data_IF_972055176150
#
_entry.id   IF_972055176150
#
_cell.length_a   1.000
_cell.length_b   1.000
_cell.length_c   1.000
_cell.angle_alpha   90.00
_cell.angle_beta   90.00
_cell.angle_gamma   90.00
#
_symmetry.space_group_name_H-M   'P 1'
#
loop_
_entity.id
_entity.type
_entity.pdbx_description
1 polymer ?
#
# COMPACT_ATOMS: atom_id res chain seq x y z
N UNK A 1 -5.23 31.29 21.83
CA UNK A 1 -5.23 30.89 21.53
C UNK A 1 -5.52 30.19 21.36
N UNK A 2 -5.50 30.22 21.41
CA UNK A 2 -5.65 28.94 20.44
C UNK A 2 -6.32 28.38 20.63
N UNK A 3 -5.98 28.82 21.10
CA UNK A 3 -5.86 28.15 20.11
C UNK A 3 -6.55 27.42 19.91
N UNK A 4 -6.42 27.80 19.93
CA UNK A 4 -7.11 26.91 20.08
C UNK A 4 -7.86 26.14 19.76
N UNK A 5 -7.13 26.40 19.63
CA UNK A 5 -8.01 25.73 18.76
C UNK A 5 -8.17 25.16 18.42
N UNK A 6 -7.51 25.61 18.79
CA UNK A 6 -7.65 24.49 18.12
C UNK A 6 -8.10 24.01 18.06
N UNK A 7 -7.59 24.29 18.01
CA UNK A 7 -7.50 23.14 18.19
C UNK A 7 -8.43 22.44 17.55
N UNK A 8 -8.54 22.59 17.37
CA UNK A 8 -9.27 21.54 16.65
C UNK A 8 -9.74 20.93 15.98
N UNK A 9 -9.04 21.78 15.41
CA UNK A 9 -8.98 20.84 14.71
C UNK A 9 -8.78 19.78 14.08
N UNK A 10 -8.16 19.91 14.59
CA UNK A 10 -7.91 19.14 14.73
C UNK A 10 -8.25 18.11 14.49
N UNK A 11 -7.87 18.81 14.13
CA UNK A 11 -8.24 17.60 15.00
C UNK A 11 -9.06 16.31 14.16
N UNK A 12 -9.61 16.81 12.67
CA UNK A 12 -10.92 16.09 12.07
C UNK A 12 -9.57 15.48 11.09
N UNK A 13 -9.25 14.24 11.68
CA UNK A 13 -8.17 13.12 10.54
C UNK A 13 -8.82 12.93 9.50
N UNK A 14 -10.81 12.68 9.51
CA UNK A 14 -11.24 11.95 8.40
C UNK A 14 -10.96 12.64 7.06
N UNK A 15 -10.72 14.14 7.45
CA UNK A 15 -10.74 14.73 5.80
C UNK A 15 -8.55 15.15 6.02
N UNK A 16 -8.21 13.88 6.76
CA UNK A 16 -6.46 13.92 6.39
C UNK A 16 -6.21 13.04 4.75
N UNK A 17 -5.24 13.74 4.36
CA UNK A 17 -5.08 13.15 2.59
C UNK A 17 -4.29 11.63 3.09
N UNK A 18 -4.64 10.68 2.17
CA UNK A 18 -3.54 9.35 3.21
C UNK A 18 -2.70 9.17 1.73
N UNK A 19 -1.88 8.53 2.14
CA UNK A 19 -0.65 8.06 1.26
C UNK A 19 -0.37 6.61 1.31
N UNK A 20 -0.15 6.66 -0.01
CA UNK A 20 0.22 5.17 -0.85
C UNK A 20 1.67 5.05 -0.98
N UNK A 21 2.35 4.14 -1.24
CA UNK A 21 3.20 3.71 -1.64
C UNK A 21 2.87 2.40 -2.97
N UNK A 22 3.53 2.69 -4.00
CA UNK A 22 2.63 2.03 -4.70
C UNK A 22 4.27 1.26 -5.12
N UNK A 23 4.12 0.05 -5.32
CA UNK A 23 5.21 -1.34 -6.09
C UNK A 23 5.30 -1.60 -7.25
N UNK A 24 5.96 -1.34 -8.01
CA UNK A 24 5.23 -2.26 -9.21
C UNK A 24 6.11 -1.84 -10.53
N UNK A 25 6.99 -2.73 -10.99
CA UNK A 25 8.04 -2.43 -12.25
C UNK A 25 6.90 -2.17 -13.32
N UNK A 26 5.69 -2.30 -13.73
CA UNK A 26 5.22 -1.92 -15.14
C UNK A 26 4.82 -0.62 -14.67
N UNK A 27 5.11 0.69 -15.64
CA UNK A 27 5.61 1.39 -15.38
C UNK A 27 4.14 2.08 -15.80
N UNK A 28 3.47 1.80 -16.83
CA UNK A 28 2.42 2.26 -17.44
C UNK A 28 0.69 1.94 -16.50
N UNK A 29 1.16 0.46 -16.36
CA UNK A 29 -0.20 0.31 -15.20
C UNK A 29 0.52 1.17 -13.70
N UNK A 30 1.67 1.25 -12.83
CA UNK A 30 1.52 1.98 -12.15
C UNK A 30 1.35 4.05 -12.30
N UNK A 31 1.59 4.24 -13.51
CA UNK A 31 1.09 5.43 -13.81
C UNK A 31 -0.70 5.68 -13.76
N UNK A 32 -0.94 4.44 -14.16
CA UNK A 32 -2.48 4.74 -14.71
C UNK A 32 -2.86 4.63 -13.25
N UNK A 33 -2.81 3.67 -11.80
CA UNK A 33 -2.91 3.40 -10.71
C UNK A 33 -2.60 4.19 -10.52
N UNK A 34 -1.66 5.11 -10.46
CA UNK A 34 -1.40 6.61 -9.63
C UNK A 34 -2.32 7.63 -9.76
N UNK A 35 -2.63 7.89 -11.49
CA UNK A 35 -3.93 8.65 -11.73
C UNK A 35 -5.31 8.74 -11.04
N UNK A 36 -5.88 7.14 -11.43
CA UNK A 36 -6.90 7.30 -10.39
C UNK A 36 -6.65 7.21 -9.17
N UNK A 37 -5.72 6.84 -8.49
CA UNK A 37 -5.79 6.99 -6.84
C UNK A 37 -6.10 8.63 -6.68
N UNK A 38 -5.29 9.07 -7.44
CA UNK A 38 -4.94 10.88 -7.25
C UNK A 38 -6.33 11.31 -7.60
N UNK A 39 -6.96 10.86 -8.20
CA UNK A 39 -8.71 11.34 -8.69
C UNK A 39 -9.22 11.32 -7.19
N UNK A 40 -9.17 10.39 -6.51
CA UNK A 40 -9.28 10.27 -4.95
C UNK A 40 -9.05 10.46 -4.26
N UNK A 41 -8.09 11.56 -4.11
CA UNK A 41 -7.30 12.08 -3.30
C UNK A 41 -6.51 11.75 -2.68
N UNK A 42 -5.81 10.78 -2.83
CA UNK A 42 -4.60 10.04 -2.20
C UNK A 42 -3.39 10.73 -2.90
N UNK A 43 -2.23 10.58 -1.63
CA UNK A 43 -0.98 11.28 -2.27
C UNK A 43 -0.26 9.42 -2.60
N UNK A 44 0.24 9.70 -3.71
CA UNK A 44 1.26 8.23 -4.28
C UNK A 44 2.41 8.51 -4.88
N UNK A 45 3.06 7.58 -4.14
CA UNK A 45 4.24 7.40 -4.29
C UNK A 45 4.49 6.40 -4.90
N UNK A 46 5.00 5.88 -6.88
CA UNK A 46 5.43 4.64 -7.08
C UNK A 46 6.71 4.35 -6.87
N UNK A 47 7.44 3.54 -6.97
CA UNK A 47 8.66 3.06 -6.91
C UNK A 47 8.70 1.42 -7.56
N UNK A 48 9.43 1.39 -8.75
CA UNK A 48 10.02 0.08 -9.17
C UNK A 48 9.74 -1.15 -9.05
N UNK A 49 10.55 -1.12 -7.87
CA UNK A 49 10.62 -2.46 -6.97
C UNK A 49 11.30 -2.12 -5.54
N UNK A 50 11.58 -3.64 -5.10
CA UNK A 50 11.66 -3.14 -3.05
C UNK A 50 12.28 -2.86 -2.93
N UNK A 51 14.06 -2.49 -3.43
CA UNK A 51 14.90 -1.82 -2.77
C UNK A 51 14.80 -0.52 -2.90
N UNK A 52 13.78 0.16 -4.08
CA UNK A 52 13.90 1.61 -3.43
C UNK A 52 12.22 1.81 -2.84
N UNK A 53 11.37 0.43 -2.84
CA UNK A 53 10.42 0.96 -1.69
C UNK A 53 10.75 0.78 -0.04
N UNK A 54 11.66 -0.22 -0.01
CA UNK A 54 12.74 -0.45 1.65
C UNK A 54 13.17 1.47 1.64
N UNK A 55 13.87 2.45 0.72
CA UNK A 55 14.40 3.44 0.75
C UNK A 55 13.12 4.29 1.05
N UNK A 56 11.99 4.46 0.58
CA UNK A 56 11.04 4.77 0.78
C UNK A 56 10.48 4.75 2.56
N UNK A 57 10.25 3.70 2.40
CA UNK A 57 9.41 3.30 4.20
C UNK A 57 10.57 3.69 4.93
N UNK A 58 11.71 4.14 5.00
CA UNK A 58 12.44 4.32 6.19
C UNK A 58 12.59 5.73 6.19
N UNK A 59 11.54 6.51 5.45
CA UNK A 59 11.73 7.92 5.46
C UNK A 59 9.88 8.21 5.89
N UNK A 60 8.86 7.41 5.54
CA UNK A 60 7.91 7.91 5.95
C UNK A 60 6.64 6.58 6.29
N UNK A 61 6.06 6.60 6.75
CA UNK A 61 4.88 5.87 7.37
C UNK A 61 3.86 5.96 6.55
N UNK A 62 3.69 5.56 5.18
CA UNK A 62 2.10 5.58 4.19
C UNK A 62 1.22 4.74 5.11
N UNK A 63 0.41 5.36 4.41
CA UNK A 63 -1.16 4.69 5.32
C UNK A 63 -1.27 3.53 4.12
N UNK A 64 -1.07 3.06 3.26
CA UNK A 64 -1.51 1.78 2.36
C UNK A 64 -0.05 1.29 1.99
N UNK A 65 0.09 0.38 1.58
CA UNK A 65 1.26 -0.29 0.74
C UNK A 65 1.29 -1.07 -0.32
N UNK A 66 0.90 -0.67 -1.33
CA UNK A 66 0.58 -1.49 -2.58
C UNK A 66 1.96 -2.47 -3.48
N UNK A 67 1.76 -3.71 -3.04
CA UNK A 67 2.99 -4.37 -3.78
C UNK A 67 2.69 -5.54 -4.57
N UNK A 68 3.25 -5.14 -5.84
CA UNK A 68 3.35 -6.33 -6.69
C UNK A 68 4.17 -7.69 -6.01
N UNK A 69 3.69 -8.46 -6.46
CA UNK A 69 4.64 -10.11 -6.16
C UNK A 69 5.50 -10.13 -6.87
N UNK A 70 5.90 -10.00 -8.16
CA UNK A 70 6.69 -9.88 -9.05
C UNK A 70 7.14 -9.01 -9.55
N UNK A 71 8.37 -8.73 -8.90
CA UNK A 71 9.27 -7.35 -9.60
C UNK A 71 10.92 -7.92 -9.35
N UNK A 72 11.44 -7.15 -10.33
CA UNK A 72 12.95 -7.22 -10.16
C UNK A 72 13.81 -6.70 -9.01
N UNK A 73 14.48 -7.20 -8.74
CA UNK A 73 15.50 -7.09 -8.04
C UNK A 73 15.10 -7.31 -6.22
N UNK A 74 14.01 -6.81 -5.87
CA UNK A 74 13.87 -7.15 -4.20
C UNK A 74 11.41 -7.75 -4.57
N UNK A 75 11.40 -8.82 -5.29
CA UNK A 75 10.10 -9.08 -5.13
C UNK A 75 9.91 -9.06 -4.12
N UNK A 76 7.73 -8.44 -4.24
CA UNK A 76 7.13 -8.46 -3.03
C UNK A 76 7.27 -9.38 -2.12
N UNK A 77 7.49 -10.17 -1.96
CA UNK A 77 7.65 -11.12 -0.66
C UNK A 77 9.49 -10.91 0.43
N UNK A 78 10.08 -10.27 -0.60
CA UNK A 78 11.01 -10.31 -0.07
C UNK A 78 11.18 -8.64 0.74
N UNK A 79 10.25 -7.65 0.20
CA UNK A 79 10.23 -6.47 0.61
C UNK A 79 9.12 -6.29 1.80
N UNK A 80 7.82 -7.59 1.86
CA UNK A 80 7.18 -7.86 3.02
C UNK A 80 8.51 -8.04 4.08
N UNK A 81 9.25 -8.64 4.01
CA UNK A 81 9.79 -9.75 5.28
C UNK A 81 10.95 -8.48 5.66
N UNK A 82 11.34 -7.44 4.79
CA UNK A 82 12.21 -5.97 5.04
C UNK A 82 11.69 -5.48 6.03
N UNK A 83 10.44 -5.09 5.19
CA UNK A 83 9.12 -3.92 6.54
C UNK A 83 8.78 -4.96 7.36
N UNK A 84 8.66 -6.09 7.58
CA UNK A 84 8.59 -6.47 8.96
C UNK A 84 9.40 -6.37 9.89
N UNK A 85 11.16 -6.47 9.61
CA UNK A 85 12.21 -6.23 10.37
C UNK A 85 12.23 -5.29 10.69
N UNK A 86 11.91 -3.64 10.20
CA UNK A 86 12.25 -2.89 10.38
C UNK A 86 10.79 -1.81 10.88
N UNK A 87 9.90 -1.75 10.39
CA UNK A 87 8.47 -1.52 10.33
C UNK A 87 7.39 -2.04 10.39
N UNK A 88 7.05 -3.36 11.61
CA UNK A 88 6.48 -4.20 11.47
C UNK A 88 4.81 -3.07 11.68
N UNK A 89 5.08 -2.59 12.15
CA UNK A 89 3.65 -1.70 12.18
C UNK A 89 2.68 -1.29 11.04
N UNK A 90 3.84 -1.41 9.84
CA UNK A 90 3.23 -1.35 8.31
C UNK A 90 2.68 -2.64 8.06
N UNK A 91 3.33 -3.57 8.60
CA UNK A 91 2.69 -5.08 7.71
C UNK A 91 0.92 -5.03 7.66
N UNK A 92 0.48 -4.82 8.49
CA UNK A 92 -1.44 -4.63 7.96
C UNK A 92 -1.76 -3.48 7.29
N UNK A 93 -1.00 -2.71 6.66
CA UNK A 93 -1.27 -2.27 5.65
C UNK A 93 -0.97 -2.39 4.57
N UNK A 94 -0.77 -3.53 3.79
CA UNK A 94 -0.24 -4.00 2.74
C UNK A 94 -1.51 -4.84 1.51
N UNK A 95 -1.42 -4.10 0.60
CA UNK A 95 -2.47 -5.01 -0.31
C UNK A 95 -1.22 -5.17 -1.47
N UNK A 96 -1.22 -6.64 -1.71
CA UNK A 96 -0.47 -7.02 -2.51
C UNK A 96 -1.01 -7.42 -3.76
N UNK A 97 -0.40 -7.81 -4.78
CA UNK A 97 -1.21 -7.49 -6.11
C UNK A 97 -0.70 -8.38 -7.14
N UNK A 98 -1.61 -8.88 -8.07
CA UNK A 98 -0.57 -10.08 -8.92
C UNK A 98 -1.20 -10.33 -9.87
N UNK A 99 -0.65 -10.66 -11.14
CA UNK A 99 -1.49 -11.25 -12.22
C UNK A 99 -1.13 -13.02 -12.35
N UNK A 100 -0.87 -13.04 -11.31
CA UNK A 100 -0.23 -15.04 -11.52
C UNK A 100 -0.40 -15.54 -9.63
N UNK A 101 -1.72 -15.71 -9.47
CA UNK A 101 -2.33 -15.94 -8.08
C UNK A 101 -2.58 -17.56 -7.50
N UNK A 102 -1.82 -18.11 -8.90
CA UNK A 102 -1.89 -19.23 -8.59
C UNK A 102 0.00 -19.95 -8.80
N UNK A 103 1.00 -19.36 -9.01
CA UNK A 103 2.23 -19.78 -8.50
C UNK A 103 2.15 -20.39 -7.04
N UNK A 104 2.90 -21.49 -7.78
CA UNK A 104 3.41 -21.90 -5.94
C UNK A 104 3.79 -20.72 -4.98
N UNK A 105 4.91 -20.42 -5.60
CA UNK A 105 5.70 -19.31 -4.77
C UNK A 105 4.54 -18.00 -4.11
N UNK A 106 4.09 -17.66 -4.78
CA UNK A 106 2.78 -16.39 -4.22
C UNK A 106 2.33 -17.38 -3.54
N UNK A 107 1.35 -18.52 -3.53
CA UNK A 107 0.32 -18.94 -2.90
C UNK A 107 1.16 -19.41 -1.68
N UNK A 108 2.15 -20.26 -1.35
CA UNK A 108 2.78 -20.27 -0.42
C UNK A 108 3.19 -19.34 0.91
N UNK A 109 3.78 -18.14 -0.20
CA UNK A 109 3.88 -16.14 0.63
C UNK A 109 2.81 -16.17 1.20
N UNK A 110 0.97 -15.96 0.51
CA UNK A 110 0.53 -15.45 1.31
C UNK A 110 -0.28 -16.16 1.97
N UNK A 111 -0.10 -17.54 1.92
CA UNK A 111 -0.72 -18.29 2.82
C UNK A 111 -0.38 -18.44 3.85
N UNK A 112 0.89 -18.16 4.16
CA UNK A 112 1.94 -17.74 5.15
C UNK A 112 1.11 -16.54 6.22
N UNK A 113 0.83 -15.67 5.63
CA UNK A 113 0.39 -14.73 6.52
C UNK A 113 -1.04 -14.63 6.95
N UNK A 114 -1.35 -14.04 8.11
CA UNK A 114 -2.31 -13.48 8.67
C UNK A 114 -3.09 -12.69 7.94
N UNK A 115 -3.84 -13.08 7.21
CA UNK A 115 -5.30 -12.12 6.88
C UNK A 115 -4.45 -11.09 5.92
N UNK A 116 -3.86 -11.55 4.81
CA UNK A 116 -3.23 -10.93 3.78
C UNK A 116 -4.64 -10.25 3.09
N UNK A 117 -3.87 -9.37 2.25
CA UNK A 117 -5.11 -8.76 1.75
C UNK A 117 -4.64 -8.61 0.21
N UNK A 118 -4.90 -9.43 -0.83
CA UNK A 118 -5.08 -9.59 -2.40
C UNK A 118 -5.43 -8.77 -3.75
N UNK A 119 -5.28 -8.16 -4.66
CA UNK A 119 -5.86 -8.08 -5.49
C UNK A 119 -5.29 -8.32 -6.76
N UNK A 120 -6.12 -9.14 -7.48
CA UNK A 120 -5.59 -10.24 -8.67
C UNK A 120 -5.83 -8.74 -9.75
N UNK A 121 -4.79 -9.35 -10.83
CA UNK A 121 -4.55 -8.21 -12.03
C UNK A 121 -5.67 -9.07 -13.28
N UNK A 122 -6.49 -8.15 -13.69
CA UNK A 122 -6.40 -6.72 -14.03
C UNK A 122 -7.27 -6.54 -12.86
N UNK A 123 -6.71 -5.11 -12.31
CA UNK A 123 -7.47 -4.31 -11.15
C UNK A 123 -8.97 -3.08 -11.59
N UNK A 124 -9.71 -3.51 -11.31
CA UNK A 124 -10.52 -2.38 -11.20
C UNK A 124 -11.11 -1.47 -10.26
N UNK A 125 -11.39 -0.14 -10.73
CA UNK A 125 -11.33 0.49 -10.14
C UNK A 125 -12.17 0.24 -8.73
N UNK A 126 -13.42 -0.34 -9.17
CA UNK A 126 -14.54 -0.51 -7.83
C UNK A 126 -13.58 -1.38 -6.90
N UNK A 127 -12.94 -2.45 -6.90
CA UNK A 127 -12.26 -3.25 -6.44
C UNK A 127 -11.04 -2.61 -5.34
N UNK A 128 -10.63 -1.93 -6.41
CA UNK A 128 -9.05 -1.06 -5.89
C UNK A 128 -10.18 0.12 -4.33
N UNK A 129 -10.88 0.86 -4.46
CA UNK A 129 -11.15 1.57 -3.56
C UNK A 129 -11.97 1.19 -2.68
N UNK A 130 -12.43 0.10 -3.17
CA UNK A 130 -13.06 -0.96 -1.82
C UNK A 130 -11.87 -1.60 -0.64
N UNK A 131 -11.10 -2.35 -1.51
CA UNK A 131 -10.10 -2.94 -1.07
C UNK A 131 -8.99 -1.75 -0.21
N UNK A 132 -8.93 -0.56 -0.66
CA UNK A 132 -8.05 0.34 0.22
C UNK A 132 -9.00 0.68 1.41
N UNK A 133 -10.09 0.93 1.17
CA UNK A 133 -10.64 1.68 2.52
C UNK A 133 -10.93 0.09 3.35
N UNK A 134 -11.26 -0.74 2.66
CA UNK A 134 -10.94 -1.95 4.01
C UNK A 134 -10.03 -1.50 5.00
N UNK A 135 -8.27 -1.85 4.26
CA UNK A 135 -7.78 -1.88 4.99
C UNK A 135 -7.53 -0.74 5.93
N UNK A 136 -7.72 0.68 5.00
CA UNK A 136 -7.73 2.08 6.06
C UNK A 136 -8.23 1.90 7.04
N UNK A 137 -9.55 1.08 7.22
CA UNK A 137 -10.75 0.77 8.39
C UNK A 137 -9.89 0.09 9.38
N UNK A 138 -9.34 -1.08 9.18
CA UNK A 138 -8.45 -1.94 9.26
C UNK A 138 -7.33 -1.36 10.40
N UNK A 139 -6.93 -0.58 10.06
CA UNK A 139 -6.09 0.00 10.58
C UNK A 139 -6.26 1.40 11.28
N UNK A 140 -7.40 1.81 11.73
CA UNK A 140 -7.72 2.50 12.10
C UNK A 140 -7.48 4.43 11.82
N UNK A 141 -7.61 4.07 10.27
CA UNK A 141 -6.86 5.20 9.87
C UNK A 141 -7.96 5.93 8.75
N UNK A 142 -9.01 5.61 8.90
CA UNK A 142 -10.33 5.96 8.27
C UNK A 142 -11.42 6.57 9.01
#
# INVERSE_FOLDING_TARGET
MASPQDAPAQADTSHDIKSILLLDDDIDLSYTLKQLLESHNFVVTTVPNGVDGVHEIMQFDFDIIMCDMMMPRMPGDMFYFAVERTKPHLCPRFIFITGFPDKPEVVHFLGGLLEAVVLNKPVTEEDLIRTISFVLKRNGLL
#
